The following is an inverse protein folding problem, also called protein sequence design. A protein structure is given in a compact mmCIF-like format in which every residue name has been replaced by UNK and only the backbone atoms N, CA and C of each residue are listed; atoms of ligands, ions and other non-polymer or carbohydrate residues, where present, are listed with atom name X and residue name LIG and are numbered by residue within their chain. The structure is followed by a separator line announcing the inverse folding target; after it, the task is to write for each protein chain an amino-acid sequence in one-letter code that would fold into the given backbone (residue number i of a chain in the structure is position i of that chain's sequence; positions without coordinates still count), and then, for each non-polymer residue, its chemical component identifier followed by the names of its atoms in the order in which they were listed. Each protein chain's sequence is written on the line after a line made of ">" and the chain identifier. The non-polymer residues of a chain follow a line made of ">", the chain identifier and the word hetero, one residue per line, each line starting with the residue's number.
data_IF_062065893200
#
_entry.id   IF_062065893200
#
_cell.length_a   1.000
_cell.length_b   1.000
_cell.length_c   1.000
_cell.angle_alpha   90.00
_cell.angle_beta   90.00
_cell.angle_gamma   90.00
#
_symmetry.space_group_name_H-M   'P 1'
#
loop_
_entity.id
_entity.type
_entity.pdbx_description
1 polymer ?
#
# COMPACT_ATOMS: atom_id res chain seq x y z
N UNK A 1 24.12 0.55 -7.26
CA UNK A 1 23.73 1.87 -7.50
C UNK A 1 22.72 2.28 -7.23
N UNK A 2 22.57 2.97 -5.90
CA UNK A 2 21.40 3.24 -5.37
C UNK A 2 20.98 5.23 -4.99
N UNK A 3 20.10 5.83 -5.22
CA UNK A 3 19.53 6.58 -5.19
C UNK A 3 19.15 7.32 -3.48
N UNK A 4 18.74 8.36 -3.37
CA UNK A 4 18.45 8.30 -2.17
C UNK A 4 16.80 8.98 -2.32
N UNK A 5 15.76 8.22 -1.96
CA UNK A 5 14.37 8.29 -1.67
C UNK A 5 13.84 9.34 -1.52
N UNK A 6 14.86 10.51 -0.94
CA UNK A 6 14.02 11.78 -0.61
C UNK A 6 15.13 12.24 -1.42
N UNK A 7 15.71 11.92 -2.29
CA UNK A 7 16.55 12.80 -3.03
C UNK A 7 15.81 14.25 -3.83
N UNK A 8 16.59 15.37 -4.25
CA UNK A 8 16.43 16.05 -5.38
C UNK A 8 15.59 15.50 -6.51
N UNK A 9 14.82 16.10 -7.25
CA UNK A 9 14.29 15.51 -8.59
C UNK A 9 15.25 16.57 -9.53
N UNK A 10 16.16 15.73 -10.79
CA UNK A 10 16.91 16.33 -11.47
C UNK A 10 15.38 17.39 -11.88
N UNK A 11 15.70 18.98 -12.15
CA UNK A 11 15.55 19.70 -13.03
C UNK A 11 14.74 19.42 -14.11
N UNK A 12 15.21 18.81 -15.14
CA UNK A 12 14.82 18.37 -16.59
C UNK A 12 13.45 17.41 -16.22
N UNK A 13 13.67 17.05 -15.19
CA UNK A 13 12.90 15.55 -14.73
C UNK A 13 11.64 16.15 -14.51
N UNK A 14 11.87 17.09 -13.23
CA UNK A 14 10.98 18.04 -12.43
C UNK A 14 9.92 18.88 -13.73
N UNK A 15 10.57 19.84 -14.49
CA UNK A 15 10.18 20.43 -15.60
C UNK A 15 8.92 18.89 -16.61
N UNK A 16 9.39 18.06 -16.93
CA UNK A 16 8.53 17.34 -17.26
C UNK A 16 6.88 16.80 -16.41
N UNK A 17 7.89 16.21 -14.84
CA UNK A 17 6.69 16.42 -13.83
C UNK A 17 5.61 17.37 -13.80
N UNK A 18 5.96 18.62 -13.76
CA UNK A 18 5.01 19.55 -13.85
C UNK A 18 4.07 19.69 -15.01
N UNK A 19 4.75 19.64 -16.55
CA UNK A 19 3.82 19.35 -17.70
C UNK A 19 2.67 18.21 -17.16
N UNK A 20 3.21 16.86 -16.71
CA UNK A 20 2.03 15.92 -17.21
C UNK A 20 1.08 16.42 -16.37
N UNK A 21 1.66 16.24 -14.45
CA UNK A 21 0.48 16.72 -13.86
C UNK A 21 -0.45 17.84 -14.49
N UNK A 22 -0.15 18.57 -15.34
CA UNK A 22 -1.10 19.54 -15.54
C UNK A 22 -2.07 19.18 -16.83
N UNK A 23 -1.52 18.24 -17.49
CA UNK A 23 -2.76 17.51 -18.47
C UNK A 23 -3.27 16.78 -17.90
N UNK A 24 -2.54 16.13 -16.33
CA UNK A 24 -3.45 15.05 -15.72
C UNK A 24 -4.86 15.99 -15.40
N UNK A 25 -4.75 16.99 -14.52
CA UNK A 25 -5.46 17.51 -14.22
C UNK A 25 -6.92 18.36 -14.80
N UNK A 26 -6.28 18.82 -16.27
CA UNK A 26 -7.49 18.97 -17.60
C UNK A 26 -7.99 17.74 -17.15
N UNK A 27 -7.96 16.57 -17.22
CA UNK A 27 -8.75 15.17 -16.91
C UNK A 27 -9.15 14.88 -15.80
N UNK A 28 -9.36 15.80 -14.97
CA UNK A 28 -9.60 15.43 -13.60
C UNK A 28 -9.00 14.62 -12.52
N UNK A 29 -7.71 14.02 -12.95
CA UNK A 29 -6.99 13.04 -12.63
C UNK A 29 -6.56 13.61 -11.64
N UNK A 30 -6.54 13.36 -9.95
CA UNK A 30 -6.06 13.72 -8.96
C UNK A 30 -4.69 13.66 -8.18
N UNK A 31 -3.45 14.61 -9.07
CA UNK A 31 -2.06 13.97 -8.74
C UNK A 31 -1.84 14.66 -7.69
N UNK A 32 -1.09 14.37 -6.70
CA UNK A 32 -0.85 15.17 -5.40
C UNK A 32 0.68 15.06 -4.76
N UNK A 33 1.19 13.86 -4.91
CA UNK A 33 3.29 13.95 -4.40
C UNK A 33 3.83 13.30 -5.61
N UNK A 34 4.40 13.83 -5.72
CA UNK A 34 5.62 13.26 -6.50
C UNK A 34 7.54 13.32 -5.42
N UNK A 35 8.27 12.13 -6.11
CA UNK A 35 9.46 11.74 -4.98
C UNK A 35 10.25 10.93 -6.20
N UNK A 36 11.50 11.29 -5.18
CA UNK A 36 12.53 10.38 -5.58
C UNK A 36 12.48 8.81 -5.35
N UNK A 37 12.69 7.69 -6.29
CA UNK A 37 12.91 6.48 -6.12
C UNK A 37 14.32 6.44 -5.42
N UNK A 38 14.43 5.08 -4.88
CA UNK A 38 15.75 4.74 -4.46
C UNK A 38 16.47 3.80 -5.89
N UNK A 39 15.54 3.37 -6.37
CA UNK A 39 16.28 2.96 -8.25
C UNK A 39 16.72 4.54 -9.04
N UNK A 40 18.04 4.18 -9.69
CA UNK A 40 18.40 5.06 -10.23
C UNK A 40 17.56 5.46 -11.39
N UNK A 41 16.85 6.61 -11.66
CA UNK A 41 16.45 7.13 -12.00
C UNK A 41 15.08 6.80 -12.58
N UNK A 42 14.60 6.56 -10.94
CA UNK A 42 12.87 6.06 -10.74
C UNK A 42 12.28 7.32 -10.03
N UNK A 43 11.64 7.48 -10.34
CA UNK A 43 10.23 8.38 -9.99
C UNK A 43 9.09 7.96 -9.83
N UNK A 44 8.36 8.47 -8.21
CA UNK A 44 7.04 8.01 -7.84
C UNK A 44 5.97 9.36 -8.41
N UNK A 45 4.97 9.29 -8.76
CA UNK A 45 4.10 10.14 -8.43
C UNK A 45 2.57 9.89 -8.42
N UNK A 46 1.63 10.19 -6.79
CA UNK A 46 0.42 9.30 -6.76
C UNK A 46 -0.31 10.57 -6.62
N UNK A 47 -1.67 9.83 -6.77
CA UNK A 47 -2.95 10.09 -6.91
C UNK A 47 -3.67 10.43 -5.30
N UNK A 48 -4.54 11.16 -5.54
CA UNK A 48 -5.35 10.85 -4.11
C UNK A 48 -6.24 9.87 -4.53
N UNK A 49 -6.74 9.07 -3.87
CA UNK A 49 -8.03 7.83 -3.78
C UNK A 49 -9.33 8.11 -4.35
N UNK A 50 -9.59 7.46 -5.52
CA UNK A 50 -10.88 7.25 -5.75
C UNK A 50 -11.74 5.99 -5.46
N UNK A 51 -12.64 5.99 -6.34
CA UNK A 51 -13.74 5.05 -6.46
C UNK A 51 -13.31 3.78 -7.82
N UNK A 52 -13.44 2.70 -7.38
CA UNK A 52 -12.07 1.94 -8.20
C UNK A 52 -11.69 2.43 -9.57
N UNK A 53 -12.79 1.96 -10.35
CA UNK A 53 -13.08 2.07 -11.62
C UNK A 53 -12.90 3.34 -12.47
N UNK A 54 -13.06 4.37 -11.46
CA UNK A 54 -12.26 5.82 -11.56
C UNK A 54 -10.64 5.86 -11.42
N UNK A 55 -10.33 5.60 -10.39
CA UNK A 55 -8.83 5.11 -10.44
C UNK A 55 -8.12 4.23 -11.55
N UNK A 56 -8.30 3.17 -12.07
CA UNK A 56 -7.99 2.42 -12.49
C UNK A 56 -8.10 2.67 -14.29
N UNK A 57 -9.43 3.76 -14.66
CA UNK A 57 -9.28 4.48 -15.87
C UNK A 57 -8.40 5.67 -15.80
N UNK A 58 -8.64 6.56 -14.59
CA UNK A 58 -7.18 7.24 -14.27
C UNK A 58 -6.21 6.88 -14.60
N UNK A 59 -5.84 6.04 -13.81
CA UNK A 59 -4.19 5.37 -13.99
C UNK A 59 -4.01 4.73 -15.66
N UNK A 60 -5.24 4.68 -15.91
CA UNK A 60 -4.70 4.01 -17.84
C UNK A 60 -4.35 5.29 -18.56
N UNK A 61 -5.27 6.26 -18.34
CA UNK A 61 -4.91 7.93 -19.07
C UNK A 61 -3.55 8.87 -18.39
N UNK A 62 -3.77 8.41 -17.52
CA UNK A 62 -2.24 8.90 -16.86
C UNK A 62 -1.05 8.36 -17.67
N UNK A 63 -1.06 6.84 -17.67
CA UNK A 63 0.10 6.49 -18.62
C UNK A 63 0.23 6.76 -19.74
N UNK A 64 -0.94 7.17 -20.82
CA UNK A 64 -0.82 7.74 -22.38
C UNK A 64 -0.28 9.30 -21.72
N UNK A 65 -0.67 9.94 -20.97
CA UNK A 65 -0.13 11.38 -20.57
C UNK A 65 0.83 11.68 -20.64
N UNK A 66 1.62 10.83 -18.94
CA UNK A 66 2.99 10.49 -19.60
C UNK A 66 4.29 10.40 -20.53
N UNK A 67 3.66 9.53 -21.12
CA UNK A 67 3.97 9.55 -22.54
C UNK A 67 4.12 10.09 -23.65
N UNK A 68 3.00 10.63 -23.78
CA UNK A 68 2.81 11.76 -24.54
C UNK A 68 3.55 13.15 -24.42
N UNK A 69 3.40 13.56 -23.32
CA UNK A 69 4.56 15.04 -22.49
C UNK A 69 5.84 14.57 -22.26
N UNK A 70 6.50 13.19 -22.50
CA UNK A 70 7.96 12.74 -22.56
C UNK A 70 8.13 12.44 -23.52
N UNK A 71 7.43 12.79 -24.47
CA UNK A 71 7.97 13.14 -26.14
C UNK A 71 8.30 14.72 -26.42
N UNK A 72 7.59 15.40 -25.49
CA UNK A 72 7.84 17.07 -25.49
C UNK A 72 9.07 17.41 -24.95
N UNK A 73 9.65 16.77 -24.10
CA UNK A 73 10.55 17.01 -23.01
C UNK A 73 11.86 15.86 -23.41
N UNK A 74 11.88 15.35 -24.81
CA UNK A 74 12.65 14.88 -25.06
C UNK A 74 13.11 13.34 -24.21
N UNK A 75 12.25 12.99 -23.01
CA UNK A 75 12.45 11.89 -22.62
C UNK A 75 11.43 10.50 -23.03
N UNK A 76 12.37 9.19 -22.65
CA UNK A 76 11.01 7.85 -22.50
C UNK A 76 10.44 7.99 -21.17
N UNK A 77 9.55 7.19 -20.76
CA UNK A 77 9.01 6.45 -19.49
C UNK A 77 9.03 5.66 -19.84
N UNK A 78 9.34 4.76 -19.08
CA UNK A 78 9.23 3.13 -18.81
C UNK A 78 8.83 2.63 -17.83
N UNK A 79 7.62 2.41 -17.74
CA UNK A 79 6.26 1.76 -16.82
C UNK A 79 6.75 0.40 -15.89
N UNK A 80 7.89 -0.23 -16.21
CA UNK A 80 7.90 -0.81 -15.60
C UNK A 80 8.90 -0.58 -14.03
N UNK A 81 8.01 -1.43 -13.21
CA UNK A 81 8.83 -0.99 -11.85
C UNK A 81 10.22 -1.13 -11.62
N UNK A 82 10.36 -2.65 -12.27
CA UNK A 82 12.30 -2.62 -12.50
C UNK A 82 12.80 -3.30 -13.96
N UNK A 83 13.29 -2.13 -14.37
CA UNK A 83 13.22 -2.26 -15.99
C UNK A 83 14.60 -2.49 -16.62
N UNK A 84 15.98 -2.61 -15.30
CA UNK A 84 16.76 -3.55 -15.71
C UNK A 84 17.32 -4.53 -14.75
N UNK A 85 18.39 -5.65 -14.38
CA UNK A 85 18.74 -6.60 -14.31
C UNK A 85 19.61 -6.31 -13.41
N UNK A 86 20.11 -6.37 -12.45
CA UNK A 86 20.63 -6.31 -10.98
C UNK A 86 21.14 -4.49 -10.71
N UNK A 87 19.94 -3.68 -11.15
CA UNK A 87 19.60 -2.35 -10.49
C UNK A 87 18.64 -2.74 -9.84
N UNK A 88 18.60 -1.86 -8.19
CA UNK A 88 17.21 -1.89 -7.83
C UNK A 88 16.27 -1.40 -8.63
N UNK A 89 15.33 -1.33 -7.75
CA UNK A 89 13.77 -1.13 -8.80
C UNK A 89 12.61 -0.95 -7.07
N UNK A 90 11.27 -0.03 -7.43
CA UNK A 90 9.93 -0.38 -6.69
C UNK A 90 9.49 -0.71 -7.53
N UNK A 91 8.31 -1.11 -6.80
CA UNK A 91 7.03 -1.61 -7.23
C UNK A 91 6.09 -0.14 -6.50
N UNK A 92 4.65 -0.72 -7.60
CA UNK A 92 3.68 -0.07 -7.83
C UNK A 92 2.97 -0.88 -6.41
N UNK A 93 2.42 -0.28 -5.53
CA UNK A 93 1.72 0.13 -4.45
C UNK A 93 0.04 -0.09 -4.62
N UNK A 94 -0.80 -0.97 -4.51
CA UNK A 94 -2.08 -0.32 -4.16
C UNK A 94 -3.01 -0.68 -3.15
N UNK A 95 -2.93 0.59 -2.93
CA UNK A 95 -3.68 1.20 -1.38
C UNK A 95 -5.13 0.84 -1.69
N UNK A 96 -6.06 0.18 -0.83
CA UNK A 96 -7.02 0.12 -1.14
C UNK A 96 -7.91 0.09 -0.15
N UNK A 97 -9.13 -0.18 0.25
CA UNK A 97 -10.19 0.39 1.38
C UNK A 97 -11.79 -0.07 1.08
N UNK A 98 -12.30 -1.00 1.78
CA UNK A 98 -13.92 -0.57 2.03
C UNK A 98 -15.12 0.52 2.31
N UNK A 99 -15.17 0.83 1.68
CA UNK A 99 -16.52 2.21 2.56
C UNK A 99 -18.33 1.86 1.83
N UNK A 100 -19.10 2.42 2.87
CA UNK A 100 -20.02 2.29 2.59
C UNK A 100 -20.35 3.49 1.38
N UNK A 101 -21.72 3.96 0.76
CA UNK A 101 -21.85 4.82 -0.11
C UNK A 101 -22.12 6.23 0.89
N UNK A 102 -21.76 6.42 1.91
CA UNK A 102 -22.20 7.68 3.04
C UNK A 102 -20.72 7.58 3.54
N UNK A 103 -19.62 7.31 2.83
CA UNK A 103 -18.42 7.27 2.87
C UNK A 103 -17.66 6.34 4.77
N UNK A 104 -18.53 5.77 5.37
CA UNK A 104 -17.86 5.02 6.47
C UNK A 104 -16.94 4.04 5.68
N UNK A 105 -15.64 3.98 6.75
CA UNK A 105 -14.74 3.16 6.38
C UNK A 105 -14.81 1.69 6.94
N UNK A 106 -15.12 0.44 6.39
CA UNK A 106 -15.79 -1.15 6.78
C UNK A 106 -14.26 -1.47 7.76
N UNK A 107 -12.95 -1.03 7.25
CA UNK A 107 -11.97 -1.29 7.38
C UNK A 107 -10.93 -0.85 8.33
N UNK A 108 -11.81 0.49 8.56
CA UNK A 108 -11.66 1.74 9.76
C UNK A 108 -11.45 0.50 11.51
N UNK A 109 -10.44 0.30 12.31
CA UNK A 109 -10.33 -0.10 13.29
C UNK A 109 -11.17 0.54 14.52
N UNK A 110 -11.04 1.88 14.42
CA UNK A 110 -11.59 2.69 15.24
C UNK A 110 -10.76 2.75 16.57
N UNK A 111 -11.56 3.42 18.07
CA UNK A 111 -10.42 3.59 18.95
C UNK A 111 -10.63 2.04 19.46
N UNK A 112 -11.18 1.26 19.57
CA UNK A 112 -11.83 -0.04 20.21
C UNK A 112 -11.92 -0.94 19.30
N UNK A 113 -11.08 -1.89 18.51
CA UNK A 113 -10.87 -2.90 17.31
C UNK A 113 -12.01 -4.18 18.12
N UNK A 114 -11.16 -4.25 19.07
CA UNK A 114 -11.67 -5.60 19.84
C UNK A 114 -12.93 -6.19 19.77
N UNK A 115 -13.66 -4.62 20.08
CA UNK A 115 -15.59 -4.72 20.23
C UNK A 115 -16.08 -4.10 19.06
N UNK A 116 -15.00 -3.78 17.79
CA UNK A 116 -15.70 -3.35 16.39
C UNK A 116 -16.46 -4.26 15.74
N UNK A 117 -17.15 -4.83 15.57
CA UNK A 117 -17.92 -6.27 15.19
C UNK A 117 -18.24 -5.79 13.48
N UNK A 118 -18.19 -4.75 12.97
CA UNK A 118 -18.51 -3.94 11.83
C UNK A 118 -16.86 -4.52 11.29
N UNK A 119 -15.81 -4.01 12.15
CA UNK A 119 -14.44 -3.92 11.30
C UNK A 119 -14.03 -5.22 11.50
N UNK A 120 -14.34 -6.18 12.36
CA UNK A 120 -13.69 -7.42 12.33
C UNK A 120 -14.53 -8.38 11.46
N UNK A 121 -15.64 -8.20 11.05
CA UNK A 121 -16.35 -8.63 10.06
C UNK A 121 -15.70 -8.79 8.80
N UNK A 122 -15.48 -7.33 8.29
CA UNK A 122 -14.91 -7.32 7.29
C UNK A 122 -13.28 -7.59 7.01
N UNK A 123 -12.79 -7.47 8.24
CA UNK A 123 -11.50 -7.66 8.33
C UNK A 123 -10.79 -9.41 8.10
N UNK A 124 -11.58 -9.96 9.06
CA UNK A 124 -11.84 -11.08 8.44
C UNK A 124 -11.73 -12.09 7.19
N UNK A 125 -13.07 -11.65 7.23
CA UNK A 125 -13.36 -11.83 5.72
C UNK A 125 -12.44 -11.39 4.20
N UNK A 126 -11.53 -10.42 4.63
CA UNK A 126 -10.62 -9.76 3.56
C UNK A 126 -9.32 -10.82 3.42
N UNK A 127 -9.10 -11.22 4.99
CA UNK A 127 -8.19 -12.49 5.23
C UNK A 127 -7.99 -13.49 4.76
N UNK A 128 -9.47 -13.97 4.92
CA UNK A 128 -9.76 -15.32 4.63
C UNK A 128 -9.93 -15.99 2.90
N UNK A 129 -10.14 -14.31 2.33
CA UNK A 129 -10.40 -14.11 0.80
C UNK A 129 -8.84 -14.30 0.33
N UNK A 130 -7.94 -13.67 1.00
CA UNK A 130 -7.08 -13.41 0.42
C UNK A 130 -6.17 -14.98 0.48
N UNK A 131 -6.52 -16.13 1.67
CA UNK A 131 -6.37 -17.29 1.72
C UNK A 131 -6.72 -17.94 1.04
N UNK A 132 -8.23 -18.59 0.50
CA UNK A 132 -8.59 -18.95 -0.31
C UNK A 132 -8.84 -18.86 -1.47
N UNK A 133 -7.72 -17.57 -2.11
CA UNK A 133 -7.85 -16.89 -3.84
C UNK A 133 -6.07 -16.35 -3.58
N UNK A 134 -5.58 -16.87 -3.16
CA UNK A 134 -4.16 -16.53 -3.48
C UNK A 134 -3.52 -17.25 -4.37
N UNK A 135 -3.78 -18.02 -5.22
CA UNK A 135 -3.34 -18.72 -6.58
C UNK A 135 -4.03 -17.31 -7.30
N UNK A 136 -5.36 -16.74 -7.83
CA UNK A 136 -5.64 -15.69 -8.57
C UNK A 136 -4.90 -14.70 -8.17
N UNK A 137 -4.38 -14.27 -7.15
CA UNK A 137 -3.97 -13.07 -6.62
C UNK A 137 -2.38 -13.16 -6.84
N UNK A 138 -1.63 -14.27 -7.28
CA UNK A 138 -0.15 -14.87 -7.30
C UNK A 138 -0.27 -14.40 -9.10
N UNK A 139 -1.48 -15.19 -9.91
CA UNK A 139 -1.62 -15.11 -11.24
C UNK A 139 -1.93 -13.62 -11.86
N UNK A 140 -2.41 -12.53 -10.88
CA UNK A 140 -3.06 -11.09 -11.85
C UNK A 140 -1.37 -10.77 -11.31
N UNK A 141 0.13 -10.95 -10.76
CA UNK A 141 1.18 -10.70 -10.65
C UNK A 141 1.93 -11.46 -11.64
N UNK A 142 1.82 -12.61 -11.98
CA UNK A 142 2.72 -12.92 -13.07
C UNK A 142 2.81 -12.83 -14.04
N UNK A 143 3.66 -11.63 -14.68
CA UNK A 143 3.91 -11.05 -15.97
C UNK A 143 5.65 -10.93 -16.03
N UNK A 144 6.01 -11.29 -17.37
CA UNK A 144 7.26 -11.30 -17.90
C UNK A 144 8.52 -9.64 -16.98
N UNK A 145 7.60 -8.68 -16.77
CA UNK A 145 7.82 -7.71 -16.23
C UNK A 145 8.08 -7.66 -15.00
N UNK A 146 7.26 -8.21 -13.77
CA UNK A 146 7.46 -8.89 -12.38
C UNK A 146 8.67 -10.23 -12.49
N UNK A 147 8.83 -10.73 -13.36
CA UNK A 147 10.39 -11.78 -13.43
C UNK A 147 11.64 -11.20 -12.41
N UNK A 148 11.66 -10.64 -12.52
CA UNK A 148 13.42 -9.56 -12.17
C UNK A 148 12.70 -8.40 -10.81
N UNK A 149 11.85 -8.81 -10.37
CA UNK A 149 10.63 -7.70 -9.18
C UNK A 149 10.65 -9.04 -8.48
N UNK A 150 9.79 -9.71 -7.97
CA UNK A 150 9.53 -10.57 -7.49
C UNK A 150 10.61 -11.24 -6.60
N UNK A 151 11.07 -10.92 -5.53
CA UNK A 151 11.93 -11.52 -4.27
C UNK A 151 13.75 -10.76 -4.68
N UNK A 152 13.24 -9.70 -4.79
CA UNK A 152 14.41 -8.86 -5.12
C UNK A 152 14.56 -7.89 -4.76
N UNK A 153 15.11 -7.06 -4.10
CA UNK A 153 15.31 -5.72 -2.87
C UNK A 153 13.61 -4.80 -2.86
N UNK A 154 13.13 -4.41 -2.21
CA UNK A 154 12.50 -3.91 -2.08
C UNK A 154 10.84 -4.41 -2.61
N UNK A 155 11.03 -5.67 -3.18
CA UNK A 155 9.94 -6.25 -3.87
C UNK A 155 9.42 -7.31 -2.77
N UNK A 156 8.06 -7.79 -2.71
CA UNK A 156 7.88 -9.08 -1.78
C UNK A 156 7.83 -9.90 -2.23
N UNK A 157 7.80 -11.22 -1.25
CA UNK A 157 7.91 -12.53 -1.93
C UNK A 157 7.20 -13.17 -2.87
N UNK A 158 7.34 -14.17 -3.79
CA UNK A 158 6.39 -14.62 -4.48
C UNK A 158 4.90 -15.38 -3.97
N UNK A 159 5.11 -15.38 -2.71
CA UNK A 159 4.44 -16.75 -1.98
C UNK A 159 3.17 -15.16 -0.99
N UNK A 160 1.96 -15.14 -1.53
CA UNK A 160 0.91 -14.37 -0.61
C UNK A 160 0.58 -14.67 0.17
N UNK A 161 1.24 -13.50 1.47
CA UNK A 161 0.95 -13.98 2.56
C UNK A 161 0.29 -12.53 3.28
N UNK A 162 -0.58 -12.31 4.35
CA UNK A 162 -0.85 -10.95 4.56
C UNK A 162 -0.51 -10.95 6.04
N UNK A 163 0.49 -9.09 6.30
CA UNK A 163 0.81 -9.15 7.26
C UNK A 163 -0.48 -7.88 8.11
N UNK A 164 -0.23 -8.21 9.20
CA UNK A 164 -1.93 -7.46 10.32
C UNK A 164 -1.27 -6.66 11.66
N UNK A 165 -0.03 -6.58 11.52
CA UNK A 165 1.35 -6.44 12.77
C UNK A 165 0.79 -7.17 13.96
N UNK A 166 1.45 -6.94 14.99
CA UNK A 166 1.25 -7.64 16.58
C UNK A 166 0.03 -7.46 16.94
N UNK A 167 -0.55 -5.91 17.25
CA UNK A 167 -1.93 -5.65 17.72
C UNK A 167 -2.81 -6.33 17.41
N UNK A 168 -3.09 -6.48 16.20
CA UNK A 168 -4.23 -6.88 15.56
C UNK A 168 -4.36 -8.07 15.21
N UNK A 169 -2.78 -9.06 15.28
CA UNK A 169 -2.57 -10.28 15.65
C UNK A 169 -3.37 -10.75 16.87
N UNK A 170 -3.17 -10.44 18.18
CA UNK A 170 -3.41 -10.41 19.65
C UNK A 170 -4.99 -10.27 19.69
N UNK A 171 -5.41 -9.22 18.79
CA UNK A 171 -6.30 -9.13 18.85
C UNK A 171 -7.49 -10.53 18.70
N UNK A 172 -7.29 -11.01 16.96
CA UNK A 172 -7.67 -12.37 17.08
C UNK A 172 -7.82 -13.57 17.19
N UNK A 173 -6.41 -13.45 18.07
CA UNK A 173 -6.18 -14.77 18.84
C UNK A 173 -7.15 -14.45 20.02
N UNK A 174 -7.20 -13.21 20.80
CA UNK A 174 -7.96 -13.07 21.72
C UNK A 174 -9.54 -13.51 21.09
N UNK A 175 -10.07 -12.92 19.96
CA UNK A 175 -11.74 -13.02 19.79
C UNK A 175 -11.13 -14.39 19.20
N UNK A 176 -10.49 -15.74 18.84
CA UNK A 176 -10.49 -16.56 18.98
C UNK A 176 -10.38 -17.87 20.15
N UNK A 177 -9.81 -17.29 21.00
CA UNK A 177 -9.54 -18.10 22.18
C UNK A 177 -11.65 -17.89 22.92
N UNK A 178 -12.15 -16.82 23.00
CA UNK A 178 -13.62 -16.35 23.38
C UNK A 178 -14.70 -17.59 22.79
N UNK A 179 -14.50 -17.28 21.32
CA UNK A 179 -15.40 -18.13 20.53
C UNK A 179 -14.97 -19.61 20.68
N UNK A 180 -14.00 -19.97 21.23
CA UNK A 180 -13.74 -21.44 21.35
C UNK A 180 -13.77 -21.92 22.66
N UNK A 181 -14.04 -21.24 23.81
CA UNK A 181 -14.58 -21.04 24.99
C UNK A 181 -12.93 -21.57 25.77
N UNK A 182 -11.98 -21.61 25.25
CA UNK A 182 -10.55 -21.27 25.77
C UNK A 182 -10.36 -20.07 26.92
N UNK A 183 -11.21 -19.53 27.40
CA UNK A 183 -10.76 -17.81 27.99
C UNK A 183 -10.35 -18.17 29.33
N UNK A 184 -9.73 -17.70 29.79
CA UNK A 184 -9.38 -16.89 31.52
C UNK A 184 -10.02 -15.80 31.56
N UNK A 185 -10.41 -15.40 32.00
CA UNK A 185 -11.08 -13.65 32.48
C UNK A 185 -10.09 -12.97 32.86
N UNK A 186 -8.62 -12.91 32.90
CA UNK A 186 -7.21 -12.54 33.89
C UNK A 186 -6.26 -11.75 32.76
N UNK A 187 -6.72 -11.91 31.61
CA UNK A 187 -6.17 -10.67 30.26
C UNK A 187 -6.39 -10.28 29.83
N UNK A 188 -6.61 -8.68 30.14
CA UNK A 188 -7.06 -7.33 29.56
C UNK A 188 -5.53 -7.03 29.87
N UNK A 189 -4.92 -7.22 28.93
CA UNK A 189 -3.61 -6.63 28.72
C UNK A 189 -4.26 -5.45 27.84
N UNK A 190 -4.40 -4.04 28.51
CA UNK A 190 -4.03 -3.13 27.68
C UNK A 190 -2.47 -2.61 27.05
N UNK A 191 -2.42 -2.58 25.87
CA UNK A 191 -0.69 -2.67 25.20
C UNK A 191 -0.71 -0.57 25.39
N UNK A 192 -0.62 -0.16 26.56
CA UNK A 192 0.00 1.26 26.69
C UNK A 192 1.42 0.77 26.64
N UNK A 193 2.10 1.57 25.61
CA UNK A 193 3.61 1.77 26.19
C UNK A 193 3.71 2.54 26.86
N UNK A 194 4.48 2.18 27.96
CA UNK A 194 4.63 1.73 29.36
C UNK A 194 5.70 3.67 28.73
N UNK A 195 5.27 4.87 29.02
CA UNK A 195 6.60 6.14 28.77
C UNK A 195 6.01 6.80 29.74
N UNK A 196 7.27 7.11 30.40
CA UNK A 196 7.71 8.55 31.45
C UNK A 196 6.10 9.38 31.50
N UNK A 197 5.63 9.43 32.75
CA UNK A 197 4.23 10.32 33.00
C UNK A 197 4.35 11.89 32.70
N UNK A 198 5.39 12.46 32.06
CA UNK A 198 5.12 13.08 30.94
C UNK A 198 4.92 13.49 29.74
N UNK A 199 4.45 12.16 29.67
CA UNK A 199 4.74 12.15 27.69
C UNK A 199 3.15 11.58 27.26
N UNK A 200 2.43 12.78 26.71
CA UNK A 200 1.14 12.17 26.35
C UNK A 200 1.15 10.27 26.08
N UNK A 201 -0.08 9.90 26.03
CA UNK A 201 -0.17 8.39 25.72
C UNK A 201 -0.59 8.46 24.41
N UNK A 202 0.78 7.62 24.18
CA UNK A 202 0.30 7.09 22.40
C UNK A 202 -0.51 6.14 22.48
N UNK A 203 -0.96 6.14 21.26
CA UNK A 203 -1.56 4.67 20.88
C UNK A 203 -0.95 3.81 19.93
N UNK A 204 -0.70 2.84 20.31
CA UNK A 204 0.61 2.17 19.06
C UNK A 204 0.07 2.18 17.76
N UNK A 205 0.67 2.70 17.07
CA UNK A 205 0.82 2.82 15.59
C UNK A 205 0.34 1.37 15.31
N UNK A 206 -0.72 0.73 14.60
CA UNK A 206 -0.78 -0.30 13.07
C UNK A 206 -0.40 -0.62 11.97
N UNK A 207 0.29 0.70 12.07
CA UNK A 207 1.03 0.86 10.48
C UNK A 207 2.67 -0.11 10.37
N UNK A 208 2.06 -1.23 9.21
CA UNK A 208 3.34 -2.13 9.23
C UNK A 208 3.41 -1.58 7.91
N UNK A 209 4.97 -0.90 8.23
CA UNK A 209 5.77 -0.54 7.01
C UNK A 209 7.20 -1.55 6.29
N UNK A 210 6.66 -2.57 7.01
CA UNK A 210 7.40 -4.13 6.12
C UNK A 210 7.28 -4.13 5.31
N UNK A 211 8.23 -4.07 3.92
CA UNK A 211 8.18 -4.25 2.79
C UNK A 211 8.32 -5.46 2.19
N UNK A 212 8.61 -6.36 3.10
CA UNK A 212 8.40 -8.11 2.62
C UNK A 212 7.89 -8.56 3.04
N UNK A 213 6.00 -8.46 3.09
CA UNK A 213 4.87 -8.93 2.78
C UNK A 213 4.08 -8.29 1.56
N UNK A 214 3.43 -9.49 0.57
CA UNK A 214 2.73 -8.89 -0.42
C UNK A 214 1.73 -8.11 -0.18
N UNK A 215 1.05 -8.42 0.64
CA UNK A 215 -0.40 -8.15 1.36
C UNK A 215 -0.13 -7.71 2.63
N UNK A 216 -0.36 -6.31 3.18
CA UNK A 216 -0.31 -5.79 4.38
C UNK A 216 -1.50 -5.20 4.67
N UNK A 217 -2.03 -5.06 6.15
CA UNK A 217 -2.94 -3.74 6.70
C UNK A 217 -2.26 -3.06 7.44
N UNK A 218 -2.83 -1.36 6.77
CA UNK A 218 -1.86 -0.12 6.61
C UNK A 218 -2.64 0.83 7.79
N UNK A 219 -3.50 0.31 8.54
CA UNK A 219 -4.23 1.17 9.91
C UNK A 219 -6.09 1.03 9.40
N UNK A 220 -6.25 1.39 8.49
CA UNK A 220 -7.50 1.36 8.14
C UNK A 220 -7.65 0.76 5.98
N UNK A 221 -6.54 0.32 5.98
CA UNK A 221 -6.65 -0.04 4.42
C UNK A 221 -5.67 -1.49 3.94
N UNK A 222 -5.68 -1.91 3.11
CA UNK A 222 -4.53 -2.60 2.80
C UNK A 222 -4.00 -2.34 1.40
N UNK A 223 -2.80 -2.67 1.49
CA UNK A 223 -1.54 -2.56 0.58
C UNK A 223 -1.43 -4.01 0.22
N UNK A 224 -1.38 -3.68 -1.38
CA UNK A 224 -0.57 -4.71 -2.48
C UNK A 224 0.54 -4.39 -2.86
N UNK A 225 1.19 -4.98 -2.59
CA UNK A 225 2.78 -4.83 -3.09
C UNK A 225 3.19 -5.45 -4.36
N UNK A 226 2.64 -6.07 -4.85
CA UNK A 226 3.02 -7.32 -5.98
C UNK A 226 2.79 -6.61 -7.24
#
# INVERSE_FOLDING_TARGET
>A
MDDHYFGAIPERVFAYMQDFEQEAYKLGIPLRTRHNEVAPSQFECAPIFEEVNIAVDHNSLLMDVMNRVAKRHKLKVLMHEKPFAGVNGSGKHNNWSLATDTGINLLAPGKTPRTNLMFLTFFVNVLKAVHEHADLLRASIASSNNDHRLGANEAPPAIISVFIGKYLTDVLNEVETRVTGKFSEQDEVILKMDIHKNIPELLMDNTDRNRTSPFAFTGNKFEFRA
#
